data_IF_224741799715
#
_entry.id   IF_224741799715
#
_cell.length_a   1.000
_cell.length_b   1.000
_cell.length_c   1.000
_cell.angle_alpha   90.00
_cell.angle_beta   90.00
_cell.angle_gamma   90.00
#
_symmetry.space_group_name_H-M   'P 1'
#
loop_
_entity.id
_entity.type
_entity.pdbx_description
1 polymer ?
#
# COMPACT_ATOMS: atom_id res chain seq x y z
N UNK A 1 19.86 6.51 -15.15
CA UNK A 1 18.54 5.03 -15.01
C UNK A 1 19.62 3.80 -14.59
N UNK A 2 18.46 3.09 -13.96
CA UNK A 2 19.03 1.62 -13.55
C UNK A 2 18.77 0.53 -14.84
N UNK A 3 20.24 -0.50 -15.02
CA UNK A 3 20.26 -1.07 -16.23
C UNK A 3 20.10 -2.52 -15.66
N UNK A 4 19.08 -3.09 -16.03
CA UNK A 4 18.02 -4.87 -16.23
C UNK A 4 18.87 -5.26 -17.03
N UNK A 5 19.98 -6.28 -16.89
CA UNK A 5 19.99 -7.52 -17.59
C UNK A 5 18.71 -8.46 -18.28
N UNK A 6 18.88 -8.87 -19.50
CA UNK A 6 17.99 -10.33 -19.58
C UNK A 6 18.38 -11.25 -18.56
N UNK A 7 19.22 -11.43 -17.93
CA UNK A 7 19.13 -12.28 -16.74
C UNK A 7 18.51 -11.94 -15.75
N UNK A 8 18.66 -10.29 -15.62
CA UNK A 8 17.51 -10.35 -14.42
C UNK A 8 16.14 -10.42 -14.50
N UNK A 9 16.15 -9.94 -15.69
CA UNK A 9 14.83 -10.00 -15.73
C UNK A 9 13.59 -11.50 -16.26
N UNK A 10 14.89 -12.62 -16.76
CA UNK A 10 14.61 -14.18 -16.96
C UNK A 10 14.25 -14.68 -15.37
N UNK A 11 15.39 -13.92 -14.83
CA UNK A 11 15.47 -14.68 -13.22
C UNK A 11 14.15 -14.39 -12.46
N UNK A 12 13.30 -12.92 -12.76
CA UNK A 12 12.27 -12.46 -12.12
C UNK A 12 11.52 -13.68 -12.79
N UNK A 13 11.59 -13.52 -13.59
CA UNK A 13 10.45 -14.61 -14.68
C UNK A 13 10.22 -16.02 -13.90
N UNK A 14 11.37 -16.49 -14.03
CA UNK A 14 11.51 -17.97 -13.65
C UNK A 14 11.66 -18.51 -12.18
N UNK A 15 11.77 -17.65 -11.36
CA UNK A 15 11.84 -17.92 -9.93
C UNK A 15 10.07 -17.14 -9.50
N UNK A 16 9.01 -17.09 -10.50
CA UNK A 16 8.03 -16.53 -10.25
C UNK A 16 7.25 -17.38 -9.25
N UNK A 17 7.20 -18.79 -10.05
CA UNK A 17 6.63 -20.15 -9.48
C UNK A 17 7.10 -19.79 -7.70
N UNK A 18 8.25 -19.91 -7.43
CA UNK A 18 8.13 -20.00 -6.17
C UNK A 18 7.21 -19.07 -5.21
N UNK A 19 6.78 -17.69 -5.72
CA UNK A 19 5.80 -17.30 -4.68
C UNK A 19 4.40 -16.98 -5.28
N UNK A 20 4.07 -17.01 -6.58
CA UNK A 20 2.81 -17.42 -7.14
C UNK A 20 2.12 -18.95 -7.13
N UNK A 21 3.01 -19.78 -7.37
CA UNK A 21 2.90 -21.33 -7.56
C UNK A 21 2.33 -21.36 -8.62
N UNK A 22 2.43 -23.25 -9.36
CA UNK A 22 2.19 -23.33 -10.43
C UNK A 22 1.00 -23.07 -11.31
N UNK A 23 0.23 -22.26 -11.19
CA UNK A 23 -1.38 -22.12 -11.23
C UNK A 23 -1.06 -21.49 -12.66
N UNK A 24 -1.74 -22.01 -13.80
CA UNK A 24 -0.96 -22.61 -14.96
C UNK A 24 -1.81 -21.70 -16.24
N UNK A 25 -2.63 -20.78 -15.99
CA UNK A 25 -3.39 -19.34 -16.83
C UNK A 25 -4.02 -18.36 -16.08
N UNK A 26 -3.54 -17.40 -15.73
CA UNK A 26 -4.07 -16.34 -15.05
C UNK A 26 -4.44 -15.26 -15.82
N UNK A 27 -5.70 -14.62 -15.87
CA UNK A 27 -5.49 -13.12 -16.28
C UNK A 27 -6.01 -12.10 -15.44
N UNK A 28 -4.87 -11.13 -16.04
CA UNK A 28 -5.18 -10.27 -15.76
C UNK A 28 -4.95 -8.62 -16.36
N UNK A 29 -4.61 -7.42 -15.57
CA UNK A 29 -4.97 -6.24 -15.74
C UNK A 29 -3.78 -5.50 -15.86
N UNK A 30 -3.91 -4.77 -16.96
CA UNK A 30 -2.40 -3.62 -17.08
C UNK A 30 -2.98 -2.59 -16.21
N UNK A 31 -2.92 -2.05 -15.50
CA UNK A 31 -2.95 -0.47 -15.12
C UNK A 31 -1.77 0.51 -14.71
N UNK A 32 -0.91 0.05 -14.50
CA UNK A 32 0.29 1.27 -14.26
C UNK A 32 1.16 1.52 -15.47
N UNK A 33 1.85 2.41 -15.21
CA UNK A 33 2.93 2.62 -16.37
C UNK A 33 4.08 1.86 -16.98
N UNK A 34 3.59 1.16 -18.33
CA UNK A 34 5.00 0.45 -18.36
C UNK A 34 6.52 0.91 -17.89
N UNK A 35 6.51 1.81 -18.05
CA UNK A 35 8.25 2.14 -17.08
C UNK A 35 8.56 1.65 -15.73
N UNK A 36 7.65 1.43 -15.15
CA UNK A 36 7.58 0.59 -14.04
C UNK A 36 7.97 -0.65 -14.13
N UNK A 37 9.11 -1.02 -13.29
CA UNK A 37 9.22 -2.09 -13.36
C UNK A 37 8.21 -3.27 -12.34
N UNK A 38 7.44 -2.63 -11.90
CA UNK A 38 6.18 -4.05 -11.30
C UNK A 38 5.52 -4.14 -12.44
N UNK A 39 5.00 -3.28 -13.13
CA UNK A 39 3.97 -3.26 -14.43
C UNK A 39 4.69 -4.25 -15.79
N UNK A 40 5.91 -3.71 -15.98
CA UNK A 40 6.73 -4.68 -16.46
C UNK A 40 6.76 -6.04 -16.23
N UNK A 41 6.97 -6.77 -15.45
CA UNK A 41 6.90 -7.95 -14.72
C UNK A 41 5.87 -8.67 -14.75
N UNK A 42 4.56 -7.93 -14.51
CA UNK A 42 3.47 -8.36 -13.95
C UNK A 42 2.38 -8.55 -15.79
N UNK A 43 2.83 -7.79 -16.12
CA UNK A 43 2.20 -7.43 -17.72
C UNK A 43 2.85 -7.94 -19.26
N UNK A 44 4.10 -8.14 -18.56
CA UNK A 44 4.95 -8.52 -20.04
C UNK A 44 5.87 -9.90 -19.39
N UNK A 45 6.84 -9.30 -18.47
CA UNK A 45 7.92 -11.21 -18.33
C UNK A 45 6.59 -12.10 -17.79
N UNK A 46 6.25 -12.28 -17.07
CA UNK A 46 5.12 -13.44 -15.94
C UNK A 46 4.54 -13.62 -17.48
N UNK A 47 3.52 -12.89 -18.11
CA UNK A 47 2.52 -13.39 -19.02
C UNK A 47 3.09 -14.19 -20.24
N UNK A 48 4.55 -13.28 -20.92
CA UNK A 48 5.61 -14.42 -21.68
C UNK A 48 6.37 -15.57 -21.08
N UNK A 49 6.04 -15.70 -19.93
CA UNK A 49 6.39 -16.78 -19.12
C UNK A 49 5.90 -18.16 -19.42
N UNK A 50 3.95 -17.63 -18.08
CA UNK A 50 3.48 -18.33 -17.99
C UNK A 50 2.38 -18.24 -19.23
N UNK A 51 2.28 -17.56 -20.20
CA UNK A 51 1.25 -17.58 -20.80
C UNK A 51 0.05 -17.50 -20.31
N UNK A 52 0.06 -16.13 -19.84
CA UNK A 52 -1.27 -15.71 -19.72
C UNK A 52 -2.11 -14.18 -20.19
N UNK A 53 -3.05 -14.30 -19.63
CA UNK A 53 -3.87 -13.17 -20.20
C UNK A 53 -3.69 -11.83 -19.71
N UNK A 54 -3.24 -11.11 -20.87
CA UNK A 54 -3.37 -9.57 -20.40
C UNK A 54 -4.81 -8.67 -21.25
N UNK A 55 -5.26 -7.80 -20.30
CA UNK A 55 -6.11 -7.23 -20.54
C UNK A 55 -5.69 -5.79 -20.28
N UNK A 56 -5.63 -4.87 -21.06
CA UNK A 56 -5.17 -3.08 -20.96
C UNK A 56 -6.19 -2.02 -20.63
N UNK A 57 -5.84 -1.19 -19.66
CA UNK A 57 -6.75 -0.26 -19.19
C UNK A 57 -7.46 0.49 -20.06
N UNK A 58 -8.56 1.09 -20.59
CA UNK A 58 -8.21 2.31 -21.35
C UNK A 58 -7.70 3.58 -21.65
N UNK A 59 -7.99 4.42 -19.68
CA UNK A 59 -7.35 5.24 -18.98
C UNK A 59 -7.04 4.62 -17.50
N UNK A 60 -6.30 5.47 -17.44
CA UNK A 60 -6.45 5.72 -15.03
C UNK A 60 -7.46 5.70 -15.26
N UNK A 61 -8.12 6.52 -15.30
CA UNK A 61 -9.59 7.04 -15.23
C UNK A 61 -10.61 5.86 -14.93
N UNK A 62 -10.65 5.17 -15.88
CA UNK A 62 -11.71 3.85 -16.21
C UNK A 62 -11.03 2.77 -15.26
N UNK A 63 -9.78 2.93 -14.95
CA UNK A 63 -8.93 1.76 -14.23
C UNK A 63 -9.87 0.70 -13.75
N UNK A 64 -11.12 1.35 -12.29
CA UNK A 64 -11.75 0.72 -11.58
C UNK A 64 -13.05 -0.09 -11.96
N UNK A 65 -13.43 0.07 -13.35
CA UNK A 65 -14.68 0.15 -14.57
C UNK A 65 -13.86 -1.46 -15.29
N UNK A 66 -13.00 -0.85 -15.65
CA UNK A 66 -11.93 -1.95 -16.25
C UNK A 66 -11.54 -3.05 -15.31
N UNK A 67 -11.11 -3.30 -13.99
CA UNK A 67 -11.21 -3.93 -13.12
C UNK A 67 -12.27 -5.23 -13.36
N UNK A 68 -13.64 -4.39 -12.98
CA UNK A 68 -14.76 -4.91 -12.46
C UNK A 68 -15.21 -5.81 -13.79
N UNK A 69 -15.18 -4.90 -15.26
CA UNK A 69 -15.71 -5.96 -16.45
C UNK A 69 -14.70 -7.08 -16.45
N UNK A 70 -13.23 -6.92 -16.34
CA UNK A 70 -12.25 -8.34 -16.53
C UNK A 70 -12.08 -8.99 -15.69
N UNK A 71 -12.86 -8.60 -14.36
CA UNK A 71 -12.42 -9.46 -12.76
C UNK A 71 -11.13 -10.22 -13.07
N UNK A 72 -10.13 -9.63 -13.11
CA UNK A 72 -8.77 -10.85 -13.24
C UNK A 72 -8.84 -11.67 -12.27
N UNK A 73 -8.16 -12.90 -12.22
CA UNK A 73 -7.91 -14.08 -11.46
C UNK A 73 -6.43 -13.38 -10.89
N UNK A 74 -5.77 -13.00 -11.57
CA UNK A 74 -4.52 -12.25 -10.57
C UNK A 74 -4.31 -10.73 -10.77
N UNK A 75 -4.47 -9.93 -9.75
CA UNK A 75 -4.09 -8.89 -9.44
C UNK A 75 -3.09 -8.10 -8.75
N UNK A 76 -1.93 -7.54 -9.19
CA UNK A 76 -1.34 -6.71 -8.74
C UNK A 76 -1.93 -5.47 -8.78
N UNK A 77 -2.13 -4.50 -7.26
CA UNK A 77 -2.25 -3.40 -6.91
C UNK A 77 -1.34 -2.26 -5.88
N UNK A 78 -0.88 -1.27 -6.37
CA UNK A 78 -0.31 -0.13 -5.44
C UNK A 78 -1.06 -0.07 -4.13
N UNK A 79 -0.58 0.41 -3.01
CA UNK A 79 -1.49 0.36 -2.28
C UNK A 79 -2.24 1.49 -2.22
N UNK A 80 -2.10 2.62 -3.06
CA UNK A 80 -3.35 3.72 -3.37
C UNK A 80 -4.59 3.08 -4.11
N UNK A 81 -4.23 1.81 -5.15
CA UNK A 81 -5.38 1.28 -5.39
C UNK A 81 -6.15 0.87 -4.51
N UNK A 82 -5.97 -0.30 -3.62
CA UNK A 82 -6.63 -0.71 -2.21
C UNK A 82 -7.07 -0.14 -1.61
N UNK A 83 -6.28 1.12 -1.52
CA UNK A 83 -7.33 2.22 -0.40
C UNK A 83 -8.55 3.17 -0.73
N UNK A 84 -7.99 3.13 -1.94
CA UNK A 84 -9.41 3.34 -2.94
C UNK A 84 -10.23 2.68 -2.75
N UNK A 85 -10.20 1.05 -3.16
CA UNK A 85 -11.10 0.16 -3.79
C UNK A 85 -11.98 0.22 -2.28
N UNK A 86 -11.30 0.27 -0.92
CA UNK A 86 -11.63 0.09 0.47
C UNK A 86 -12.57 1.10 0.70
N UNK A 87 -12.16 2.64 0.89
CA UNK A 87 -12.43 4.09 1.16
C UNK A 87 -13.94 4.00 0.19
N UNK A 88 -14.35 3.72 -1.15
CA UNK A 88 -15.18 3.45 -1.87
C UNK A 88 -16.39 2.63 -1.50
N UNK A 89 -15.95 1.17 -1.11
CA UNK A 89 -16.58 0.27 -0.54
C UNK A 89 -17.13 0.87 1.23
N UNK A 90 -16.31 1.50 2.06
CA UNK A 90 -16.99 1.93 2.75
C UNK A 90 -18.11 3.24 3.10
N UNK A 91 -18.17 4.06 2.02
CA UNK A 91 -18.82 4.93 1.54
C UNK A 91 -20.48 4.67 1.01
N UNK A 92 -20.20 3.64 0.03
CA UNK A 92 -21.42 3.15 -0.74
C UNK A 92 -22.19 2.51 0.60
N UNK A 93 -21.38 1.70 1.43
CA UNK A 93 -22.19 0.61 2.83
C UNK A 93 -22.51 2.03 3.87
N UNK A 94 -22.14 3.24 3.78
CA UNK A 94 -22.64 3.92 4.74
C UNK A 94 -24.00 5.03 3.97
N UNK A 95 -23.63 4.81 2.87
CA UNK A 95 -25.40 5.12 2.55
C UNK A 95 -26.30 4.70 1.69
N UNK A 96 -25.87 3.27 2.57
CA UNK A 96 -26.43 1.80 2.70
C UNK A 96 -27.85 1.79 3.42
N UNK A 97 -28.76 1.58 3.55
CA UNK A 97 -29.86 1.49 4.45
C UNK A 97 -29.57 0.46 5.87
N UNK A 98 -29.69 1.07 6.89
CA UNK A 98 -29.39 0.75 8.53
C UNK A 98 -29.40 -1.10 8.41
N UNK A 99 -30.36 -1.76 8.18
CA UNK A 99 -30.10 -3.22 7.81
C UNK A 99 -28.61 -3.82 7.00
N UNK A 100 -28.50 -3.02 5.63
CA UNK A 100 -27.33 -3.27 4.96
C UNK A 100 -25.95 -2.98 5.80
N UNK A 101 -25.41 -1.93 6.75
CA UNK A 101 -24.83 -1.24 7.69
C UNK A 101 -24.69 -2.43 8.66
N UNK A 102 -25.30 -3.04 9.35
CA UNK A 102 -25.39 -3.47 10.58
C UNK A 102 -24.61 -5.11 9.48
N UNK A 103 -25.25 -5.51 8.55
CA UNK A 103 -25.55 -7.19 8.15
C UNK A 103 -23.56 -6.94 7.64
N UNK A 104 -23.06 -5.71 7.30
CA UNK A 104 -21.78 -5.48 6.95
C UNK A 104 -20.77 -5.73 7.93
N UNK A 105 -20.91 -5.41 8.80
CA UNK A 105 -20.38 -4.99 10.52
C UNK A 105 -20.17 -6.27 10.90
N UNK A 106 -21.26 -7.21 11.22
CA UNK A 106 -21.46 -8.34 11.34
C UNK A 106 -20.90 -9.30 10.61
N UNK A 107 -21.06 -9.01 9.19
CA UNK A 107 -19.92 -9.95 8.49
C UNK A 107 -18.45 -9.90 8.52
N UNK A 108 -18.21 -8.69 8.86
CA UNK A 108 -16.60 -8.40 9.07
C UNK A 108 -16.10 -8.57 10.14
N UNK A 109 -16.97 -8.76 11.21
CA UNK A 109 -16.55 -9.40 12.75
C UNK A 109 -16.34 -10.90 12.86
N UNK A 110 -17.43 -11.71 12.23
CA UNK A 110 -16.98 -12.93 11.64
C UNK A 110 -16.13 -13.34 10.74
N UNK A 111 -15.78 -12.82 9.54
CA UNK A 111 -14.54 -12.39 8.48
C UNK A 111 -13.00 -12.24 9.17
N UNK A 112 -13.04 -11.12 9.79
CA UNK A 112 -12.05 -11.04 10.84
C UNK A 112 -11.67 -12.19 11.87
N UNK A 113 -12.55 -12.50 12.59
CA UNK A 113 -12.36 -13.66 13.75
C UNK A 113 -12.00 -14.99 12.50
N UNK A 114 -12.66 -15.55 11.95
CA UNK A 114 -11.97 -16.48 10.83
C UNK A 114 -10.84 -16.56 10.16
N UNK A 115 -10.83 -15.23 10.01
CA UNK A 115 -9.18 -15.68 9.82
C UNK A 115 -8.08 -15.77 10.53
N UNK A 116 -8.54 -14.54 11.77
CA UNK A 116 -7.29 -14.84 12.89
C UNK A 116 -7.37 -16.45 13.08
N UNK A 117 -8.08 -17.22 13.70
CA UNK A 117 -8.08 -18.57 13.36
C UNK A 117 -7.23 -19.11 12.23
N UNK A 118 -7.63 -19.34 11.05
CA UNK A 118 -6.74 -19.49 9.76
C UNK A 118 -5.44 -19.50 10.53
N UNK A 119 -5.19 -18.40 10.16
CA UNK A 119 -3.58 -17.36 10.87
C UNK A 119 -3.09 -18.03 11.55
N UNK A 120 -3.27 -18.71 12.80
CA UNK A 120 -2.55 -19.12 14.34
C UNK A 120 -2.72 -20.65 13.90
N UNK A 121 -2.98 -21.43 12.65
CA UNK A 121 -2.94 -22.65 12.41
C UNK A 121 -4.33 -23.14 12.96
N UNK A 122 -5.34 -22.71 13.04
CA UNK A 122 -6.05 -23.64 14.17
C UNK A 122 -7.75 -23.91 13.22
N UNK A 123 -8.23 -24.48 13.76
CA UNK A 123 -9.48 -24.76 13.17
C UNK A 123 -10.58 -24.33 13.71
N UNK A 124 -11.70 -23.52 13.03
CA UNK A 124 -12.63 -22.88 13.31
C UNK A 124 -13.79 -23.42 13.38
N UNK A 125 -14.44 -23.34 14.67
CA UNK A 125 -15.78 -24.16 15.40
C UNK A 125 -16.74 -24.20 14.17
N UNK A 126 -17.65 -24.95 14.43
CA UNK A 126 -18.97 -25.38 13.36
C UNK A 126 -19.73 -24.18 13.57
N UNK A 127 -19.87 -23.26 14.00
CA UNK A 127 -20.55 -22.23 14.87
C UNK A 127 -19.70 -20.67 13.13
N UNK A 128 -18.59 -20.53 13.54
CA UNK A 128 -17.83 -19.64 13.19
C UNK A 128 -17.73 -20.15 11.50
N UNK A 129 -17.85 -21.30 11.20
CA UNK A 129 -17.92 -21.61 9.65
C UNK A 129 -19.29 -21.53 9.14
N UNK A 130 -20.24 -22.12 9.68
CA UNK A 130 -21.79 -21.31 9.26
C UNK A 130 -21.66 -19.94 9.04
N UNK A 131 -21.17 -19.08 10.07
CA UNK A 131 -21.60 -17.68 9.86
C UNK A 131 -20.28 -17.21 8.53
N UNK A 132 -19.16 -17.68 8.66
CA UNK A 132 -18.44 -17.49 7.36
C UNK A 132 -18.87 -17.38 6.25
N UNK A 133 -20.09 -18.62 6.00
CA UNK A 133 -20.55 -19.21 5.11
C UNK A 133 -21.44 -18.36 4.48
N UNK A 134 -22.68 -17.47 5.71
CA UNK A 134 -23.56 -16.92 5.60
C UNK A 134 -23.25 -15.47 5.16
N UNK A 135 -21.85 -15.28 5.48
CA UNK A 135 -21.36 -13.83 5.02
C UNK A 135 -21.05 -13.86 4.05
N UNK A 136 -20.62 -14.84 3.59
CA UNK A 136 -19.70 -15.27 1.92
C UNK A 136 -21.52 -15.20 1.14
N UNK A 137 -22.68 -15.44 1.24
CA UNK A 137 -23.47 -15.72 0.48
C UNK A 137 -24.32 -14.33 0.22
N UNK A 138 -24.40 -13.25 1.36
CA UNK A 138 -25.27 -12.41 1.95
C UNK A 138 -24.53 -10.90 1.49
N UNK A 139 -23.44 -10.76 2.21
CA UNK A 139 -22.43 -9.93 1.75
C UNK A 139 -21.41 -9.83 1.22
N UNK A 140 -20.25 -10.91 1.49
CA UNK A 140 -18.84 -10.84 0.58
C UNK A 140 -18.71 -10.88 -0.60
N UNK A 141 -19.73 -11.60 -1.15
CA UNK A 141 -19.38 -12.41 -2.42
C UNK A 141 -20.40 -10.81 -3.65
N UNK A 142 -21.47 -10.30 -3.22
CA UNK A 142 -21.69 -8.96 -3.45
C UNK A 142 -20.31 -7.86 -3.80
N UNK A 143 -19.84 -8.00 -2.59
CA UNK A 143 -18.45 -6.59 -2.41
C UNK A 143 -17.45 -7.40 -3.42
N UNK A 144 -16.87 -8.47 -3.20
CA UNK A 144 -16.16 -9.04 -4.30
C UNK A 144 -16.26 -8.84 -5.78
N UNK A 145 -17.86 -9.07 -6.39
CA UNK A 145 -18.06 -8.54 -7.30
C UNK A 145 -18.14 -6.79 -7.64
N UNK A 146 -18.73 -5.99 -6.75
CA UNK A 146 -18.46 -5.01 -6.95
C UNK A 146 -16.90 -4.38 -6.88
N UNK A 147 -16.16 -5.30 -6.49
CA UNK A 147 -14.53 -4.44 -6.39
C UNK A 147 -13.77 -5.49 -7.72
N UNK A 148 -14.75 -6.08 -8.83
CA UNK A 148 -13.92 -6.83 -9.81
C UNK A 148 -12.69 -7.94 -9.42
N UNK A 149 -13.11 -8.76 -8.35
CA UNK A 149 -12.38 -9.39 -7.58
C UNK A 149 -13.28 -10.70 -7.34
N UNK A 150 -13.81 -10.98 -7.77
CA UNK A 150 -14.67 -12.41 -7.34
C UNK A 150 -14.63 -13.35 -7.80
N UNK A 151 -13.21 -13.25 -8.85
CA UNK A 151 -12.82 -14.59 -9.57
C UNK A 151 -10.90 -14.49 -9.40
N UNK A 152 -10.62 -13.56 -8.34
CA UNK A 152 -9.61 -13.17 -7.79
C UNK A 152 -9.17 -14.37 -7.15
N UNK A 153 -8.06 -14.80 -7.65
CA UNK A 153 -7.27 -16.16 -6.94
C UNK A 153 -5.97 -15.48 -6.43
N UNK A 154 -5.53 -14.62 -6.65
CA UNK A 154 -4.27 -14.00 -6.72
C UNK A 154 -3.93 -12.64 -6.45
N UNK A 155 -3.71 -12.10 -4.91
CA UNK A 155 -3.97 -10.96 -5.23
C UNK A 155 -2.31 -10.49 -4.44
N UNK A 156 -1.89 -8.96 -4.99
CA UNK A 156 -0.18 -8.68 -4.57
C UNK A 156 -0.49 -7.50 -4.42
N UNK A 157 -0.09 -6.69 -2.92
CA UNK A 157 0.40 -4.59 -3.31
C UNK A 157 1.99 -4.89 -3.01
N UNK A 158 2.52 -3.81 -3.70
CA UNK A 158 3.59 -3.50 -3.30
C UNK A 158 3.73 -2.36 -3.57
N UNK A 159 5.26 -1.69 -3.94
CA UNK A 159 6.07 -0.58 -4.36
C UNK A 159 6.08 0.62 -3.18
N UNK A 160 5.05 0.95 -2.89
CA UNK A 160 4.98 1.42 -1.03
C UNK A 160 4.28 0.96 0.05
N UNK A 161 4.41 1.24 1.15
CA UNK A 161 4.16 0.32 2.02
C UNK A 161 2.44 0.75 2.17
N UNK A 162 1.59 -0.20 3.05
CA UNK A 162 0.28 -0.47 3.04
C UNK A 162 0.41 -1.19 4.75
N UNK A 163 -1.35 -0.32 5.29
CA UNK A 163 -1.72 -0.45 6.32
C UNK A 163 -2.28 -1.87 6.57
N UNK A 164 -1.41 -2.62 7.87
CA UNK A 164 -2.08 -3.80 8.10
C UNK A 164 -3.25 -3.95 7.97
N UNK A 165 -4.10 -2.69 8.76
CA UNK A 165 -5.86 -2.87 8.83
C UNK A 165 -6.00 -2.96 7.53
N UNK A 166 -5.75 -2.47 6.58
CA UNK A 166 -6.17 -2.49 5.25
C UNK A 166 -6.01 -3.96 4.75
N UNK A 167 -4.86 -4.94 4.89
CA UNK A 167 -4.76 -6.01 4.23
C UNK A 167 -5.64 -6.66 5.15
N UNK A 168 -5.89 -7.14 6.69
CA UNK A 168 -6.99 -7.73 7.12
C UNK A 168 -8.23 -7.31 6.81
N UNK A 169 -8.40 -6.31 6.48
CA UNK A 169 -10.04 -5.76 5.77
C UNK A 169 -10.49 -7.29 4.59
N UNK A 170 -9.25 -6.90 3.59
CA UNK A 170 -9.31 -7.94 3.12
C UNK A 170 -9.71 -9.02 2.79
N UNK A 171 -8.68 -9.48 4.40
CA UNK A 171 -8.79 -10.74 4.62
C UNK A 171 -9.67 -11.06 5.20
N UNK A 172 -10.58 -10.21 6.08
CA UNK A 172 -11.81 -10.59 6.44
C UNK A 172 -12.85 -10.87 5.05
N UNK A 173 -12.82 -10.22 4.39
CA UNK A 173 -13.77 -10.52 2.69
C UNK A 173 -13.36 -11.93 2.27
N UNK A 174 -12.40 -12.75 3.06
CA UNK A 174 -11.50 -13.38 2.10
C UNK A 174 -10.79 -13.58 0.77
N UNK A 175 -10.42 -12.18 0.44
CA UNK A 175 -9.74 -11.71 0.00
C UNK A 175 -8.07 -11.73 0.54
N UNK A 176 -7.20 -12.69 0.28
CA UNK A 176 -5.58 -13.42 0.32
C UNK A 176 -4.81 -11.90 -0.58
N UNK A 177 -4.63 -10.76 0.49
CA UNK A 177 -3.70 -9.74 -0.51
C UNK A 177 -2.11 -9.83 0.18
N UNK A 178 -1.56 -10.28 -0.70
CA UNK A 178 -0.13 -10.94 -0.23
C UNK A 178 0.19 -9.28 -0.46
N UNK A 179 1.44 -8.81 0.77
CA UNK A 179 2.52 -8.38 0.18
C UNK A 179 4.08 -8.40 -0.37
N UNK A 180 3.95 -7.34 -1.67
CA UNK A 180 5.61 -7.91 -1.81
C UNK A 180 6.49 -6.60 -1.77
N UNK A 181 7.49 -7.17 -2.08
CA UNK A 181 8.91 -5.84 -1.79
C UNK A 181 9.47 -6.12 -3.03
N UNK A 182 10.32 -5.22 -3.44
CA UNK A 182 11.21 -5.03 -4.75
C UNK A 182 11.42 -3.59 -4.77
N UNK A 183 12.62 -3.66 -5.49
CA UNK A 183 12.79 -2.00 -6.58
C UNK A 183 13.17 -2.15 -7.74
N UNK A 184 13.70 -1.43 -8.42
CA UNK A 184 13.99 -1.43 -9.65
C UNK A 184 15.61 -2.33 -9.71
N UNK A 185 16.42 -2.12 -8.82
CA UNK A 185 17.63 -1.88 -8.71
C UNK A 185 17.79 -3.69 -8.33
N UNK A 186 16.58 -4.30 -8.37
CA UNK A 186 16.29 -5.88 -7.79
C UNK A 186 15.58 -6.20 -9.10
N UNK A 187 15.62 -5.70 -10.11
CA UNK A 187 14.52 -6.14 -11.21
C UNK A 187 12.88 -6.33 -11.11
N UNK A 188 12.73 -6.17 -9.80
CA UNK A 188 11.07 -5.81 -9.34
C UNK A 188 11.50 -6.58 -7.91
N UNK A 189 10.99 -8.39 -7.59
CA UNK A 189 10.95 -8.86 -6.46
C UNK A 189 11.82 -9.15 -5.52
N UNK A 190 12.08 -9.02 -4.49
CA UNK A 190 13.29 -9.69 -3.78
C UNK A 190 12.70 -10.16 -2.13
N UNK A 191 11.05 -10.14 -1.93
CA UNK A 191 10.66 -10.66 -1.20
C UNK A 191 9.04 -10.77 -1.29
N UNK A 192 8.33 -11.76 -0.65
CA UNK A 192 6.93 -11.93 -1.16
C UNK A 192 6.19 -12.51 0.35
N UNK A 193 4.83 -12.45 0.69
CA UNK A 193 4.15 -13.58 1.16
C UNK A 193 3.46 -14.25 0.00
N UNK A 194 3.71 -15.20 0.48
CA UNK A 194 3.07 -16.49 -0.31
C UNK A 194 1.18 -17.11 0.72
N UNK A 195 0.56 -17.63 -0.40
CA UNK A 195 -0.67 -18.10 0.10
C UNK A 195 -0.56 -19.12 1.33
N UNK A 196 0.47 -19.67 1.31
CA UNK A 196 0.73 -20.47 2.06
C UNK A 196 1.18 -20.10 3.47
N UNK A 197 2.18 -18.94 3.48
CA UNK A 197 2.75 -17.98 4.62
C UNK A 197 2.56 -16.66 4.27
N UNK A 198 1.49 -16.48 4.63
CA UNK A 198 1.07 -14.80 5.00
C UNK A 198 0.95 -14.50 6.18
N UNK A 199 2.28 -13.38 6.31
CA UNK A 199 2.34 -12.84 7.51
C UNK A 199 1.84 -10.96 8.05
N UNK A 200 0.71 -10.86 8.32
CA UNK A 200 0.50 -8.89 8.29
C UNK A 200 1.38 -8.50 8.39
N UNK A 201 1.90 -7.26 7.94
CA UNK A 201 2.77 -6.24 8.73
C UNK A 201 4.32 -6.82 8.26
N UNK A 202 4.25 -7.82 7.25
CA UNK A 202 5.55 -7.77 7.07
C UNK A 202 5.57 -8.11 5.27
N UNK A 203 6.74 -7.63 4.46
CA UNK A 203 6.86 -7.96 3.05
C UNK A 203 7.87 -9.38 3.01
N UNK A 204 7.06 -10.44 3.46
CA UNK A 204 7.61 -11.96 3.44
C UNK A 204 8.55 -12.11 3.68
N UNK A 205 9.08 -13.19 2.78
CA UNK A 205 10.49 -14.22 2.91
C UNK A 205 10.97 -14.20 1.76
N UNK A 206 12.25 -13.90 1.54
CA UNK A 206 13.29 -13.57 0.28
C UNK A 206 12.83 -15.18 -0.31
N UNK A 207 12.64 -13.99 -1.63
CA UNK A 207 11.95 -15.01 -2.87
C UNK A 207 13.20 -16.14 -3.41
N UNK A 208 13.11 -17.25 -4.05
CA UNK A 208 14.01 -18.37 -3.81
C UNK A 208 15.40 -17.46 -4.87
N UNK A 209 16.33 -18.23 -3.96
CA UNK A 209 17.75 -17.77 -5.08
C UNK A 209 18.28 -16.51 -4.37
N UNK A 210 17.10 -16.03 -3.62
CA UNK A 210 17.53 -14.58 -3.24
C UNK A 210 18.33 -14.64 -1.94
N UNK A 211 19.40 -14.14 -1.39
CA UNK A 211 19.66 -14.00 -0.09
C UNK A 211 19.61 -12.44 1.03
N UNK A 212 18.87 -11.63 2.06
CA UNK A 212 18.72 -11.06 2.45
C UNK A 212 19.61 -11.58 4.02
N UNK A 213 20.09 -10.17 4.33
CA UNK A 213 20.56 -9.13 5.70
C UNK A 213 20.25 -8.29 6.16
N UNK A 214 20.70 -8.23 7.12
CA UNK A 214 20.01 -6.61 7.98
C UNK A 214 21.69 -6.05 8.50
N UNK A 215 22.02 -5.36 8.06
CA UNK A 215 23.52 -4.78 8.35
C UNK A 215 23.73 -3.95 10.14
N UNK A 216 24.62 -3.56 10.27
CA UNK A 216 24.41 -3.07 11.64
C UNK A 216 23.29 -1.91 12.00
N UNK A 217 23.33 -0.82 10.95
CA UNK A 217 22.66 0.61 10.75
C UNK A 217 21.24 -0.14 10.50
N UNK A 218 20.60 -1.55 10.84
CA UNK A 218 19.52 -2.13 10.58
C UNK A 218 19.12 -1.78 8.55
N UNK A 219 19.70 -1.99 7.89
CA UNK A 219 19.38 -1.46 6.51
C UNK A 219 19.87 -3.04 6.03
N UNK A 220 18.68 -3.62 5.23
CA UNK A 220 17.79 -4.21 4.59
C UNK A 220 19.15 -4.39 2.99
N UNK A 221 19.59 -5.45 3.49
CA UNK A 221 20.75 -5.95 2.39
C UNK A 221 19.96 -6.84 1.61
N UNK A 222 20.23 -6.94 0.01
CA UNK A 222 20.02 -8.27 -0.90
C UNK A 222 21.33 -8.45 -1.66
N UNK A 223 21.21 -10.29 -2.06
CA UNK A 223 21.98 -10.48 -3.24
C UNK A 223 21.57 -11.50 -3.93
N UNK A 224 21.43 -11.99 -5.53
CA UNK A 224 21.02 -12.29 -5.92
C UNK A 224 21.17 -11.90 -7.51
N UNK A 225 20.90 -13.39 -8.84
CA UNK A 225 20.84 -12.96 -9.83
C UNK A 225 19.82 -11.58 -10.18
N UNK A 226 18.83 -11.57 -9.13
CA UNK A 226 17.77 -9.87 -10.01
C UNK A 226 18.81 -8.55 -9.45
N UNK A 227 19.71 -8.46 -8.87
CA UNK A 227 20.36 -7.05 -8.35
C UNK A 227 20.92 -6.77 -10.24
N UNK A 228 20.62 -5.58 -10.08
CA UNK A 228 21.20 -4.74 -11.21
C UNK A 228 22.62 -4.67 -12.00
N UNK A 229 22.65 -4.14 -13.53
CA UNK A 229 24.10 -3.81 -14.02
C UNK A 229 24.58 -2.79 -13.24
N UNK A 230 23.56 -2.14 -12.73
CA UNK A 230 24.60 -0.45 -12.18
C UNK A 230 23.59 0.94 -12.53
N UNK A 231 23.95 1.85 -12.31
CA UNK A 231 23.15 2.71 -13.16
C UNK A 231 24.04 3.25 -14.79
N UNK A 232 23.05 3.85 -15.50
CA UNK A 232 24.08 4.27 -16.36
C UNK A 232 24.34 5.70 -16.23
N UNK A 233 25.45 5.10 -16.70
CA UNK A 233 26.51 6.88 -16.54
C UNK A 233 26.91 7.38 -15.43
N UNK A 234 26.77 6.30 -14.46
CA UNK A 234 26.72 6.66 -13.06
C UNK A 234 27.44 5.60 -11.98
N UNK A 235 28.97 5.01 -12.18
CA UNK A 235 29.66 4.31 -12.12
C UNK A 235 29.71 4.48 -10.38
N UNK A 236 30.46 5.42 -10.05
CA UNK A 236 30.36 6.31 -8.37
C UNK A 236 28.98 5.77 -7.69
N UNK A 237 27.79 6.28 -7.66
CA UNK A 237 27.13 5.58 -7.72
C UNK A 237 26.49 4.18 -7.50
N UNK A 238 26.86 3.72 -8.63
CA UNK A 238 27.01 2.05 -8.68
C UNK A 238 27.49 1.18 -7.26
N UNK A 239 29.15 1.60 -7.70
CA UNK A 239 29.85 1.35 -6.45
C UNK A 239 29.33 1.80 -4.87
N UNK A 240 28.47 2.71 -4.45
CA UNK A 240 27.99 3.51 -3.18
C UNK A 240 26.60 1.93 -2.69
N UNK A 241 26.00 1.70 -3.93
CA UNK A 241 24.60 0.94 -4.03
C UNK A 241 24.68 -0.46 -4.12
N UNK A 242 26.57 -0.65 -4.63
CA UNK A 242 26.53 -2.72 -4.51
C UNK A 242 27.57 -2.53 -4.33
N UNK A 243 28.17 -2.97 -3.09
CA UNK A 243 29.19 -3.87 -2.44
C UNK A 243 29.95 -4.62 -2.27
N UNK A 244 30.37 -5.87 -2.53
CA UNK A 244 30.65 -6.95 -2.71
C UNK A 244 29.56 -8.03 -2.84
N UNK A 245 29.08 -7.52 -3.54
CA UNK A 245 27.93 -8.00 -4.64
C UNK A 245 26.60 -8.10 -3.30
N UNK A 246 26.54 -7.04 -2.36
CA UNK A 246 24.72 -6.99 -1.84
C UNK A 246 24.63 -5.40 -2.01
N UNK A 247 23.21 -5.63 -2.19
CA UNK A 247 22.50 -4.17 -3.03
C UNK A 247 22.26 -3.34 -1.44
N UNK A 248 22.74 -2.59 -1.34
CA UNK A 248 22.14 -1.64 0.18
C UNK A 248 20.63 -1.23 -0.77
N UNK A 249 19.65 -1.33 0.33
CA UNK A 249 18.35 -0.76 -0.60
C UNK A 249 17.84 0.54 -0.05
N UNK A 250 19.04 0.89 0.81
CA UNK A 250 18.27 1.85 1.47
C UNK A 250 16.51 1.90 2.35
N UNK A 251 16.52 0.76 2.34
CA UNK A 251 15.58 0.56 3.32
C UNK A 251 15.98 0.36 5.15
N UNK A 252 15.14 0.55 6.06
CA UNK A 252 15.67 0.26 6.93
C UNK A 252 14.65 -1.09 7.77
N UNK A 253 14.90 -2.53 7.98
CA UNK A 253 14.11 -3.27 8.39
C UNK A 253 14.41 -3.98 9.24
N UNK A 254 13.56 -5.04 9.60
CA UNK A 254 14.13 -6.47 10.68
C UNK A 254 14.23 -8.13 10.02
N UNK A 255 14.64 -8.71 10.17
CA UNK A 255 14.38 -10.16 9.74
C UNK A 255 13.76 -11.04 11.44
N UNK A 256 12.63 -11.65 11.19
CA UNK A 256 12.58 -12.75 12.80
C UNK A 256 13.07 -14.11 12.25
N UNK A 257 12.79 -14.90 13.44
CA UNK A 257 13.35 -15.78 13.74
C UNK A 257 12.49 -17.14 12.31
N UNK A 258 11.60 -16.86 11.70
CA UNK A 258 11.57 -17.73 10.74
C UNK A 258 11.59 -16.96 9.66
N UNK A 259 12.29 -16.17 9.04
CA UNK A 259 12.90 -15.40 8.18
C UNK A 259 12.01 -13.94 7.54
N UNK A 260 10.89 -14.07 7.73
CA UNK A 260 9.98 -13.05 7.71
C UNK A 260 10.79 -11.42 7.64
N UNK A 261 10.31 -10.52 6.70
CA UNK A 261 11.49 -9.48 6.68
C UNK A 261 10.67 -7.98 7.25
N UNK A 262 10.62 -7.49 7.60
CA UNK A 262 9.41 -6.20 8.41
C UNK A 262 10.42 -5.59 7.49
N UNK A 263 9.66 -3.79 7.09
CA UNK A 263 10.08 -2.73 6.54
C UNK A 263 9.93 -1.65 8.44
N UNK A 264 10.94 -1.03 8.18
CA UNK A 264 10.63 0.19 9.10
C UNK A 264 10.17 0.93 8.59
N UNK A 265 11.12 2.01 7.76
CA UNK A 265 10.88 2.98 6.99
C UNK A 265 12.21 2.88 5.92
N UNK A 266 12.49 4.11 5.08
CA UNK A 266 13.20 4.36 4.48
C UNK A 266 14.57 5.26 5.12
N UNK A 267 15.76 4.90 5.14
CA UNK A 267 16.67 5.25 5.76
C UNK A 267 16.98 6.99 5.65
N UNK A 268 16.27 7.50 4.68
CA UNK A 268 16.40 9.08 4.38
C UNK A 268 15.35 9.74 5.12
N UNK A 269 14.01 8.91 5.06
CA UNK A 269 12.79 9.44 5.44
C UNK A 269 12.59 9.28 6.76
N UNK A 270 13.71 8.73 7.72
CA UNK A 270 13.21 8.65 9.33
C UNK A 270 13.76 9.84 9.75
N UNK A 271 12.59 10.48 10.72
CA UNK A 271 12.58 11.60 11.30
C UNK A 271 13.35 11.62 12.88
N UNK A 272 14.50 12.24 13.09
CA UNK A 272 15.57 12.65 14.37
C UNK A 272 14.85 13.76 14.92
N UNK A 273 13.97 13.77 15.64
CA UNK A 273 12.84 15.02 16.50
C UNK A 273 14.40 15.57 17.28
N UNK A 274 14.20 16.87 17.87
CA UNK A 274 14.95 17.44 18.60
C UNK A 274 15.13 17.33 19.71
N UNK A 275 14.55 15.95 20.36
CA UNK A 275 14.94 15.21 21.81
C UNK A 275 15.58 13.85 21.15
N UNK A 276 16.00 13.66 20.17
CA UNK A 276 17.08 12.44 19.61
C UNK A 276 16.49 11.25 19.54
N UNK A 277 14.66 11.24 19.21
CA UNK A 277 14.05 10.59 18.67
C UNK A 277 14.08 10.08 17.64
N UNK A 278 13.81 8.76 16.93
CA UNK A 278 14.28 7.95 15.64
C UNK A 278 12.45 7.73 15.79
N UNK A 279 11.46 8.39 14.56
CA UNK A 279 10.82 8.49 14.46
C UNK A 279 10.45 7.86 12.46
N UNK A 280 9.35 6.71 12.54
CA UNK A 280 8.91 6.22 11.35
C UNK A 280 7.94 7.08 10.79
N UNK A 281 7.54 7.90 10.12
CA UNK A 281 6.82 8.39 9.77
C UNK A 281 5.83 7.93 8.74
N UNK A 282 6.13 7.26 8.16
CA UNK A 282 5.77 6.20 7.25
C UNK A 282 4.62 4.90 7.96
N UNK A 283 4.96 4.82 9.34
CA UNK A 283 3.80 3.69 9.99
C UNK A 283 2.94 5.18 10.31
N UNK A 284 2.61 6.04 11.00
CA UNK A 284 2.06 6.70 11.10
C UNK A 284 1.08 7.16 9.80
N UNK A 285 1.46 7.79 8.72
CA UNK A 285 0.89 8.10 7.74
C UNK A 285 0.13 6.78 7.07
N UNK A 286 0.48 5.70 7.02
CA UNK A 286 -0.20 4.89 6.51
C UNK A 286 -1.23 4.29 7.21
N UNK A 287 -1.66 4.69 8.63
CA UNK A 287 -2.41 4.46 9.60
C UNK A 287 -3.38 5.77 9.20
N UNK A 288 -3.11 7.06 9.28
CA UNK A 288 -3.57 8.13 8.77
C UNK A 288 -4.71 7.90 7.03
N UNK A 289 -3.78 7.12 5.88
CA UNK A 289 -4.54 7.10 4.68
C UNK A 289 -5.23 5.87 4.82
N UNK A 290 -5.41 5.11 5.92
CA UNK A 290 -6.75 4.01 6.17
C UNK A 290 -8.09 4.76 6.18
N UNK A 291 -8.19 6.11 6.81
CA UNK A 291 -8.91 6.60 6.66
C UNK A 291 -10.03 7.08 5.46
N UNK A 292 -10.95 7.13 4.69
CA UNK A 292 -11.63 6.86 3.78
C UNK A 292 -11.39 8.71 3.17
N UNK A 293 -10.69 9.72 3.96
CA UNK A 293 -11.04 11.14 3.86
C UNK A 293 -10.02 11.74 3.58
N UNK A 294 -8.85 10.78 3.83
CA UNK A 294 -7.18 11.22 3.49
C UNK A 294 -7.45 10.39 2.71
N UNK A 295 -6.26 10.98 1.40
CA UNK A 295 -6.14 11.03 0.70
C UNK A 295 -4.20 9.88 0.81
N UNK A 296 -3.87 11.36 0.96
CA UNK A 296 -2.29 10.85 1.68
C UNK A 296 -1.77 12.18 3.22
N UNK A 297 -0.65 11.72 3.24
CA UNK A 297 -0.30 12.40 4.86
C UNK A 297 1.39 12.83 4.86
N UNK A 298 1.63 14.05 4.98
CA UNK A 298 2.91 14.09 5.29
C UNK A 298 3.30 14.16 6.53
N UNK A 299 3.90 13.17 7.68
CA UNK A 299 4.62 13.89 8.58
C UNK A 299 6.17 14.61 8.75
N UNK A 300 6.08 15.29 9.26
CA UNK A 300 7.01 16.49 9.42
C UNK A 300 7.52 17.10 10.95
N UNK A 301 8.90 16.47 11.18
CA UNK A 301 9.28 16.42 12.31
C UNK A 301 10.79 16.45 12.44
N UNK A 302 11.63 16.20 11.94
CA UNK A 302 12.99 16.00 11.80
C UNK A 302 13.54 17.67 12.38
N UNK A 303 14.56 17.25 13.34
CA UNK A 303 14.75 18.72 14.26
C UNK A 303 14.13 19.58 14.69
N UNK A 304 12.72 19.00 15.22
CA UNK A 304 11.68 19.89 15.50
C UNK A 304 11.51 19.43 16.62
N UNK A 305 10.41 19.81 17.53
CA UNK A 305 10.32 19.79 19.14
C UNK A 305 9.44 18.98 19.07
N UNK A 306 7.78 18.47 17.55
CA UNK A 306 6.85 17.68 18.09
C UNK A 306 6.65 17.80 16.56
N UNK A 307 5.80 16.35 15.91
CA UNK A 307 5.14 16.22 15.26
C UNK A 307 4.29 16.81 14.78
N UNK A 308 3.99 17.23 13.13
CA UNK A 308 2.91 18.25 12.51
C UNK A 308 2.56 16.78 11.30
N UNK A 309 1.62 17.58 10.86
CA UNK A 309 1.28 16.93 9.71
C UNK A 309 0.44 17.91 8.21
N UNK A 310 0.74 17.37 6.75
CA UNK A 310 0.30 18.45 6.09
C UNK A 310 -0.95 16.73 5.44
N UNK A 311 -2.13 17.35 5.08
CA UNK A 311 -2.89 16.25 4.83
C UNK A 311 -3.60 16.92 3.63
N UNK A 312 -3.64 15.43 2.31
CA UNK A 312 -4.22 15.58 1.00
C UNK A 312 -5.88 15.06 1.55
N UNK A 313 -6.63 15.25 1.71
CA UNK A 313 -8.22 14.89 1.33
C UNK A 313 -8.40 13.99 0.65
N UNK A 314 -9.19 12.87 0.25
CA UNK A 314 -9.76 12.65 -0.43
C UNK A 314 -11.28 13.35 -0.75
N UNK A 315 -10.92 13.87 -2.33
CA UNK A 315 -11.73 15.15 -2.93
C UNK A 315 -13.30 14.52 -3.17
N UNK A 316 -13.64 13.00 -3.47
CA UNK A 316 -14.54 12.72 -3.70
C UNK A 316 -15.11 11.94 -2.26
N UNK A 317 -14.77 12.39 -1.55
CA UNK A 317 -15.30 11.35 -0.22
C UNK A 317 -15.23 12.52 0.79
N UNK A 318 -14.81 13.38 0.32
CA UNK A 318 -15.01 14.39 1.07
C UNK A 318 -16.17 15.40 0.66
N UNK A 319 -16.17 15.89 -0.76
CA UNK A 319 -17.41 16.53 -0.92
C UNK A 319 -18.89 15.66 -0.64
N UNK A 320 -18.97 13.95 -0.99
CA UNK A 320 -20.15 13.30 -0.36
C UNK A 320 -20.42 13.77 0.89
N UNK A 321 -19.77 13.31 2.18
CA UNK A 321 -19.52 14.04 3.56
C UNK A 321 -19.99 15.62 2.88
N UNK A 322 -19.80 16.35 2.68
CA UNK A 322 -19.73 17.87 2.75
C UNK A 322 -21.60 18.25 1.86
N UNK A 323 -21.99 16.84 1.08
CA UNK A 323 -22.61 17.35 0.58
C UNK A 323 -24.13 16.72 1.49
N UNK A 324 -23.76 15.64 2.30
CA UNK A 324 -24.50 14.55 2.67
C UNK A 324 -24.93 15.76 4.12
N UNK A 325 -24.16 16.55 4.93
CA UNK A 325 -24.55 17.26 5.73
C UNK A 325 -24.87 18.99 5.63
N UNK A 326 -24.92 18.98 4.11
CA UNK A 326 -25.90 20.77 3.57
C UNK A 326 -24.25 21.34 4.03
N UNK A 327 -23.06 21.23 3.75
CA UNK A 327 -21.99 22.06 4.15
C UNK A 327 -21.48 22.88 3.16
N UNK A 328 -22.17 24.10 2.50
CA UNK A 328 -21.63 25.01 1.36
C UNK A 328 -20.13 25.05 1.13
N UNK A 329 -19.72 24.95 0.14
CA UNK A 329 -18.35 25.29 -0.62
C UNK A 329 -19.05 25.58 -2.09
N UNK A 330 -17.81 26.24 -2.40
CA UNK A 330 -17.64 26.98 -4.15
C UNK A 330 -16.61 25.77 -4.81
N UNK A 331 -14.99 25.32 -4.00
CA UNK A 331 -14.29 25.17 -4.87
C UNK A 331 -13.77 24.24 -4.06
N UNK A 332 -12.43 23.17 -4.79
CA UNK A 332 -11.62 22.73 -3.28
C UNK A 332 -11.20 23.51 -2.34
N UNK A 333 -10.40 24.30 -2.47
CA UNK A 333 -10.05 24.94 -1.49
C UNK A 333 -10.84 25.50 -0.49
N UNK A 334 -12.39 25.92 -0.62
CA UNK A 334 -12.92 26.67 0.13
C UNK A 334 -13.53 24.79 0.92
N UNK A 335 -13.40 24.12 0.22
CA UNK A 335 -14.27 23.23 0.94
C UNK A 335 -12.78 22.44 1.87
N UNK A 336 -11.46 22.54 1.70
CA UNK A 336 -10.91 21.90 2.44
C UNK A 336 -10.07 23.05 4.03
N UNK A 337 -11.16 24.19 3.59
CA UNK A 337 -11.00 24.97 4.65
C UNK A 337 -11.90 24.94 5.12
N UNK A 338 -13.37 24.64 5.01
CA UNK A 338 -14.55 24.37 6.20
C UNK A 338 -14.08 24.11 7.67
N UNK A 339 -14.62 24.44 8.71
CA UNK A 339 -14.87 24.11 9.76
C UNK A 339 -14.84 22.27 10.02
N UNK A 340 -16.31 22.43 9.59
CA UNK A 340 -16.54 20.65 9.43
C UNK A 340 -15.70 20.02 8.94
N UNK A 341 -14.80 20.10 7.89
CA UNK A 341 -13.73 19.16 7.23
C UNK A 341 -12.78 19.56 8.05
N UNK A 342 -11.90 20.39 9.05
CA UNK A 342 -10.88 20.13 9.48
C UNK A 342 -11.43 19.18 10.45
N UNK A 343 -12.61 19.67 11.72
CA UNK A 343 -12.69 18.76 12.45
C UNK A 343 -12.80 17.41 11.83
N UNK A 344 -13.39 16.95 10.98
CA UNK A 344 -13.30 15.64 10.30
C UNK A 344 -11.91 14.65 10.43
N UNK A 345 -10.85 16.08 9.75
CA UNK A 345 -9.85 15.39 9.28
C UNK A 345 -9.23 15.34 10.89
N UNK A 346 -9.57 15.96 11.69
CA UNK A 346 -9.05 16.37 13.52
C UNK A 346 -9.35 15.02 13.99
N UNK A 347 -10.39 14.58 13.82
CA UNK A 347 -11.28 13.26 14.39
C UNK A 347 -10.25 12.02 13.99
N UNK A 348 -9.82 11.98 12.63
CA UNK A 348 -9.31 10.81 12.20
C UNK A 348 -7.82 10.91 12.38
N UNK A 349 -7.19 11.93 13.09
CA UNK A 349 -6.06 12.48 13.50
C UNK A 349 -5.86 11.55 14.84
N UNK A 350 -6.94 12.16 15.95
CA UNK A 350 -6.74 11.36 16.85
C UNK A 350 -6.89 10.08 16.96
N UNK A 351 -7.66 9.14 16.28
CA UNK A 351 -7.73 8.12 16.39
C UNK A 351 -6.34 7.41 15.94
N UNK A 352 -5.96 7.96 14.97
CA UNK A 352 -4.72 7.35 15.22
C UNK A 352 -3.69 7.51 15.92
N UNK A 353 -3.74 9.34 16.44
CA UNK A 353 -2.76 9.45 18.10
C UNK A 353 -2.88 8.60 19.26
N UNK A 354 -4.16 7.54 18.84
CA UNK A 354 -4.51 7.17 20.24
C UNK A 354 -3.76 5.45 19.71
N UNK A 355 -3.35 5.54 18.88
CA UNK A 355 -2.53 3.98 18.68
C UNK A 355 -0.69 4.42 19.07
N UNK A 356 -0.28 5.34 19.05
CA UNK A 356 1.15 5.66 19.17
C UNK A 356 1.53 6.13 20.48
N UNK A 357 2.63 6.38 20.65
CA UNK A 357 3.60 6.89 21.90
C UNK A 357 3.27 8.17 21.99
N UNK A 358 3.07 9.06 23.21
CA UNK A 358 3.01 10.46 23.09
C UNK A 358 4.24 11.63 21.76
N UNK A 359 4.97 10.87 21.90
CA UNK A 359 6.11 11.14 21.13
C UNK A 359 5.59 10.79 19.51
N UNK A 360 5.00 10.67 19.31
CA UNK A 360 4.88 10.21 18.26
C UNK A 360 3.55 10.77 17.52
N UNK A 361 2.93 11.31 18.15
CA UNK A 361 1.66 12.07 18.28
C UNK A 361 2.06 13.17 17.30
N UNK A 362 1.17 13.45 16.09
CA UNK A 362 0.88 14.67 15.63
C UNK A 362 -0.34 15.59 16.60
N UNK A 363 0.62 16.75 16.73
CA UNK A 363 0.40 17.84 17.34
C UNK A 363 -0.25 19.07 16.84
N UNK A 364 -0.31 18.96 15.45
CA UNK A 364 -0.94 20.03 14.41
C UNK A 364 -1.18 19.64 12.96
N UNK A 365 -2.01 20.02 12.30
CA UNK A 365 -1.97 19.55 10.98
C UNK A 365 -2.11 20.78 10.00
N UNK A 366 -2.33 20.38 8.90
CA UNK A 366 -3.12 21.33 7.88
C UNK A 366 -3.53 20.97 6.89
N UNK A 367 -4.19 21.26 6.17
CA UNK A 367 -4.97 20.58 4.70
C UNK A 367 -4.78 21.05 3.36
N UNK A 368 -4.13 20.55 2.47
CA UNK A 368 -3.84 21.17 1.50
C UNK A 368 -4.55 21.77 0.77
N UNK A 369 -4.39 22.93 0.32
CA UNK A 369 -5.96 23.09 -0.82
C UNK A 369 -5.92 23.21 -1.69
N UNK A 370 -4.60 22.18 -1.97
CA UNK A 370 -5.30 22.11 -3.99
C UNK A 370 -5.13 20.10 -3.93
N UNK A 371 -5.42 19.78 -4.95
CA UNK A 371 -5.49 18.54 -5.15
C UNK A 371 -4.40 18.39 -5.95
N UNK A 372 -3.49 17.42 -5.39
CA UNK A 372 -2.83 16.99 -6.31
C UNK A 372 -2.78 15.96 -7.18
N UNK A 373 -2.30 15.84 -8.89
CA UNK A 373 -2.84 14.42 -9.76
C UNK A 373 -1.54 14.41 -10.18
N UNK A 374 -1.37 12.92 -10.96
CA UNK A 374 0.05 12.28 -11.42
C UNK A 374 0.61 13.48 -12.02
N UNK A 375 0.18 14.45 -13.00
CA UNK A 375 0.73 14.96 -13.38
C UNK A 375 1.37 16.72 -12.51
N UNK A 376 1.41 16.66 -11.32
CA UNK A 376 2.14 17.10 -10.62
C UNK A 376 3.49 16.78 -9.67
N UNK A 377 4.55 17.75 -9.55
CA UNK A 377 5.85 17.23 -9.32
C UNK A 377 5.80 16.36 -8.20
N UNK A 378 4.61 16.67 -7.49
CA UNK A 378 4.66 16.11 -5.84
C UNK A 378 4.47 14.48 -6.15
N UNK A 379 3.81 14.18 -7.18
CA UNK A 379 3.52 12.93 -7.30
C UNK A 379 4.51 12.14 -8.32
N UNK A 380 4.74 10.74 -8.30
CA UNK A 380 5.88 9.80 -8.89
C UNK A 380 4.48 9.44 -10.09
N UNK A 381 4.40 8.94 -11.04
CA UNK A 381 4.20 8.16 -12.25
C UNK A 381 2.60 7.13 -11.41
N UNK A 382 3.11 6.66 -10.15
CA UNK A 382 2.39 5.47 -9.51
C UNK A 382 1.93 5.70 -8.55
N UNK A 383 1.50 7.64 -8.32
CA UNK A 383 1.09 8.13 -7.17
C UNK A 383 1.71 8.63 -6.00
N UNK A 384 2.97 7.80 -6.12
CA UNK A 384 3.54 7.92 -4.72
C UNK A 384 4.19 9.54 -4.73
N UNK A 385 4.07 10.04 -3.53
CA UNK A 385 4.47 11.05 -2.62
C UNK A 385 6.00 11.62 -2.60
N UNK A 386 6.52 12.79 -3.25
CA UNK A 386 7.73 12.81 -3.21
C UNK A 386 7.23 13.72 -1.90
N UNK A 387 8.30 12.91 -0.73
CA UNK A 387 8.33 14.19 0.81
C UNK A 387 9.09 15.06 0.28
N UNK A 388 10.04 15.38 0.00
CA UNK A 388 11.28 16.17 -0.39
C UNK A 388 10.15 17.55 -1.11
N UNK A 389 9.40 17.17 -2.30
CA UNK A 389 9.32 18.29 -2.95
C UNK A 389 7.96 18.78 -2.52
N UNK A 390 6.96 18.37 -1.65
CA UNK A 390 6.18 18.27 -0.98
C UNK A 390 6.62 19.67 0.11
N UNK A 391 7.60 18.64 0.84
CA UNK A 391 8.04 19.87 2.17
C UNK A 391 8.61 21.46 1.54
N UNK A 392 9.01 21.51 0.79
CA UNK A 392 9.66 22.42 -0.09
C UNK A 392 8.40 23.26 -0.39
N UNK A 393 7.69 22.73 -1.17
CA UNK A 393 6.87 23.78 -1.79
C UNK A 393 5.43 24.45 -0.85
N UNK A 394 5.14 23.31 0.53
CA UNK A 394 4.38 23.62 1.37
C UNK A 394 5.30 23.90 2.58
N UNK A 395 6.80 24.90 2.63
CA UNK A 395 7.29 25.06 3.14
C UNK A 395 6.90 26.05 4.85
N UNK A 396 6.25 27.32 3.90
CA UNK A 396 5.27 28.38 4.41
C UNK A 396 4.11 28.02 5.53
N UNK A 397 3.67 26.81 4.98
CA UNK A 397 2.53 26.39 5.60
C UNK A 397 2.50 25.15 6.81
N UNK A 398 3.98 24.75 6.81
CA UNK A 398 5.12 23.97 7.14
C UNK A 398 5.37 24.80 8.69
N UNK A 399 5.91 26.03 8.69
CA UNK A 399 6.28 26.66 9.38
C UNK A 399 5.36 26.89 10.24
N UNK A 400 4.17 27.52 9.95
CA UNK A 400 2.99 28.21 10.90
C UNK A 400 2.70 27.24 11.57
N UNK A 401 2.91 25.91 11.63
CA UNK A 401 2.66 25.23 12.43
C UNK A 401 3.36 24.93 13.69
N UNK A 402 4.51 24.96 13.94
CA UNK A 402 5.38 25.27 15.17
C UNK A 402 5.64 26.95 15.66
#
# INVERSE_FOLDING_TARGET
GAMLSHQNLLFQARNAGSWIGDEAREEIISILPLCHIAERTFSVFLPLNFKWIVNFVESPETSFENTMEVSPTLFFGVPRMWEKMHSNTVIKINEAVWLGRIAYELALKIGGKYAEYIDAGGKPNLLLRLGRWVAEKTVFRNLKIMLGLDRARILFTGAAPVSPELIAWYRALGLNLLELYGQTECAGITTSNTKAENRIGTIGKAVANVDIRIDENGEILCRGPHVFKGYFGNPEKTAETVIDGWLYTGDIGTVDEDGFVRITDRKKDIIITAGGKNISPSEIENQLKFSPYISDAVVIGDKRKYLTCLIMIDHENVLNFAQNQNIPFTDFASLSARPEIVDLIGVEIENVNAKFARVETIKKFKIIDEQLTADDEELTATMKLKRSTVEKKYSSLITSMY
#
